data_IF_911149716888
#
_entry.id   IF_911149716888
#
_cell.length_a   1.000
_cell.length_b   1.000
_cell.length_c   1.000
_cell.angle_alpha   90.00
_cell.angle_beta   90.00
_cell.angle_gamma   90.00
#
_symmetry.space_group_name_H-M   'P 1'
#
loop_
_entity.id
_entity.type
_entity.pdbx_description
1 polymer ?
#
# COMPACT_ATOMS: atom_id res chain seq x y z
N UNK A 1 -35.36 -10.78 -21.32
CA UNK A 1 -34.88 -9.89 -21.43
C UNK A 1 -33.43 -9.81 -21.98
N UNK A 2 -33.13 -9.49 -23.28
CA UNK A 2 -31.75 -9.42 -23.61
C UNK A 2 -31.14 -8.55 -22.93
N UNK A 3 -29.88 -8.63 -22.78
CA UNK A 3 -28.73 -7.75 -22.09
C UNK A 3 -28.49 -6.75 -22.98
N UNK A 4 -29.13 -5.66 -23.00
CA UNK A 4 -28.69 -4.63 -24.57
C UNK A 4 -26.89 -4.94 -24.21
N UNK A 5 -26.34 -5.18 -25.16
CA UNK A 5 -24.88 -5.64 -25.65
C UNK A 5 -24.32 -4.07 -25.66
N UNK A 6 -23.59 -3.45 -24.65
CA UNK A 6 -22.94 -2.13 -24.93
C UNK A 6 -21.89 -2.23 -26.13
N UNK A 7 -22.20 -1.00 -26.63
CA UNK A 7 -21.65 -0.52 -27.77
C UNK A 7 -19.84 -0.70 -27.94
N UNK A 8 -19.70 -1.27 -28.65
CA UNK A 8 -17.82 -1.28 -28.73
C UNK A 8 -17.52 -0.64 -29.22
N UNK A 9 -16.14 0.12 -28.98
CA UNK A 9 -15.01 1.15 -29.85
C UNK A 9 -13.72 0.83 -29.53
N UNK A 10 -12.92 1.15 -30.32
CA UNK A 10 -11.78 1.07 -30.09
C UNK A 10 -10.87 2.09 -30.02
N UNK A 11 -9.96 2.31 -28.91
CA UNK A 11 -9.24 3.07 -28.44
C UNK A 11 -7.86 2.88 -29.01
N UNK A 12 -7.48 3.50 -30.19
CA UNK A 12 -6.33 3.19 -31.09
C UNK A 12 -5.50 4.54 -30.35
N UNK A 13 -4.11 4.62 -29.98
CA UNK A 13 -3.18 4.91 -29.60
C UNK A 13 -1.74 4.52 -29.33
N UNK A 14 -1.02 5.99 -30.24
CA UNK A 14 0.75 5.22 -30.10
C UNK A 14 1.34 6.94 -30.06
N UNK A 15 1.84 6.88 -29.40
CA UNK A 15 3.07 8.44 -28.54
C UNK A 15 1.89 9.66 -28.89
N UNK A 16 0.93 9.74 -28.46
CA UNK A 16 0.06 10.81 -28.45
C UNK A 16 -0.67 10.82 -29.52
N UNK A 17 -0.73 10.18 -30.28
CA UNK A 17 -1.15 9.96 -31.74
C UNK A 17 -2.95 9.16 -31.75
N UNK A 18 -3.81 9.56 -32.14
CA UNK A 18 -4.94 8.60 -32.03
C UNK A 18 -5.64 9.16 -32.86
N UNK A 19 -6.06 7.25 -33.40
CA UNK A 19 -6.34 7.07 -34.74
C UNK A 19 -8.05 6.96 -34.53
N UNK A 20 -8.87 7.95 -35.67
CA UNK A 20 -9.88 8.09 -35.43
C UNK A 20 -10.81 7.96 -36.76
N UNK A 21 -12.03 7.84 -37.02
CA UNK A 21 -12.78 7.71 -38.00
C UNK A 21 -13.98 8.90 -38.28
N UNK A 22 -14.10 8.68 -39.57
CA UNK A 22 -15.30 9.56 -39.51
C UNK A 22 -16.27 9.12 -40.13
N UNK A 23 -17.53 9.33 -39.45
CA UNK A 23 -18.76 9.38 -39.66
C UNK A 23 -19.66 10.49 -39.63
N UNK A 24 -20.36 10.45 -41.25
CA UNK A 24 -20.48 11.75 -41.58
C UNK A 24 -19.68 13.09 -41.66
N UNK A 25 -20.14 14.06 -40.37
CA UNK A 25 -19.63 15.29 -39.85
C UNK A 25 -18.59 14.74 -38.17
N UNK A 26 -18.92 14.00 -37.76
CA UNK A 26 -18.24 13.50 -36.59
C UNK A 26 -16.65 12.79 -37.16
N UNK A 27 -15.66 12.91 -35.95
CA UNK A 27 -14.60 12.18 -35.69
C UNK A 27 -14.72 11.09 -34.41
N UNK A 28 -14.78 10.01 -34.43
CA UNK A 28 -14.89 9.09 -33.47
C UNK A 28 -14.19 8.10 -33.44
N UNK A 29 -14.09 7.18 -32.39
CA UNK A 29 -13.21 6.14 -32.66
C UNK A 29 -14.18 5.02 -33.10
N UNK A 30 -13.41 3.97 -34.08
CA UNK A 30 -14.28 2.68 -34.97
C UNK A 30 -14.27 2.39 -33.88
N UNK A 31 -15.70 1.06 -34.29
CA UNK A 31 -16.51 0.51 -33.56
C UNK A 31 -15.45 -1.08 -33.68
N UNK A 32 -16.03 -1.57 -32.64
CA UNK A 32 -14.90 -3.29 -32.42
C UNK A 32 -15.66 -4.00 -33.36
N UNK A 33 -16.45 -4.13 -33.96
CA UNK A 33 -17.30 -4.87 -35.53
C UNK A 33 -16.78 -4.03 -36.77
N UNK A 34 -15.26 -3.07 -36.81
CA UNK A 34 -14.80 -2.52 -38.32
C UNK A 34 -13.84 -2.66 -38.17
N UNK A 35 -13.24 -2.74 -39.40
CA UNK A 35 -12.05 -3.38 -40.11
C UNK A 35 -11.04 -1.61 -39.65
N UNK A 36 -10.03 -2.14 -39.19
CA UNK A 36 -8.98 -1.51 -39.01
C UNK A 36 -7.90 -1.52 -40.34
N UNK A 37 -7.22 -0.71 -40.84
CA UNK A 37 -6.00 -1.25 -41.45
C UNK A 37 -4.50 -1.48 -41.47
N UNK A 38 -4.75 -1.72 -39.63
CA UNK A 38 -3.29 -2.32 -38.60
C UNK A 38 -4.37 -3.69 -37.94
N UNK A 39 -2.79 -4.43 -37.81
CA UNK A 39 -3.54 -5.41 -36.47
C UNK A 39 -3.10 -4.88 -35.00
N UNK A 40 -3.82 -5.03 -34.31
CA UNK A 40 -3.94 -4.25 -32.94
C UNK A 40 -3.61 -5.17 -31.90
N UNK A 41 -3.64 -4.93 -30.72
CA UNK A 41 -2.90 -6.14 -29.53
C UNK A 41 -3.26 -4.95 -28.21
N UNK A 42 -4.57 -5.71 -27.74
CA UNK A 42 -5.48 -5.37 -26.26
C UNK A 42 -4.69 -4.85 -25.34
N UNK A 43 -4.72 -3.88 -24.47
CA UNK A 43 -4.54 -2.64 -23.57
C UNK A 43 -5.13 -2.72 -22.47
N UNK A 44 -6.69 -2.46 -22.49
CA UNK A 44 -6.94 -2.45 -21.27
C UNK A 44 -8.38 -2.11 -22.05
N UNK A 45 -9.60 -1.72 -20.92
CA UNK A 45 -10.79 -1.44 -21.25
C UNK A 45 -11.45 -0.16 -20.69
N UNK A 46 -12.20 0.77 -20.78
CA UNK A 46 -12.87 1.56 -19.98
C UNK A 46 -14.58 1.34 -20.46
N UNK A 47 -15.29 2.06 -19.15
CA UNK A 47 -16.60 1.22 -19.36
C UNK A 47 -17.21 2.70 -19.01
N UNK A 48 -18.42 3.58 -19.71
CA UNK A 48 -19.00 4.08 -19.86
C UNK A 48 -20.33 4.21 -19.85
N UNK A 49 -20.64 3.06 -19.32
CA UNK A 49 -22.00 2.55 -19.07
C UNK A 49 -22.49 1.75 -20.65
N UNK A 50 -22.97 3.16 -21.51
CA UNK A 50 -23.70 2.27 -23.22
C UNK A 50 -22.58 1.91 -23.61
N UNK A 51 -21.63 1.97 -23.43
CA UNK A 51 -20.50 2.57 -24.24
C UNK A 51 -19.03 1.65 -23.77
N UNK A 52 -18.58 0.62 -24.40
CA UNK A 52 -17.43 -0.09 -23.41
C UNK A 52 -16.34 0.48 -24.81
N UNK A 53 -15.13 0.92 -24.15
CA UNK A 53 -13.83 1.43 -24.64
C UNK A 53 -12.86 0.62 -24.90
N UNK A 54 -12.44 -0.17 -26.17
CA UNK A 54 -11.13 -0.89 -25.47
C UNK A 54 -10.32 -0.18 -26.37
N UNK A 55 -9.04 -0.01 -25.08
CA UNK A 55 -7.61 0.60 -25.53
C UNK A 55 -6.78 -0.58 -26.21
N UNK A 56 -6.57 -0.24 -27.43
CA UNK A 56 -5.76 -1.19 -28.02
C UNK A 56 -4.11 -0.76 -28.58
N UNK A 57 -3.20 -1.30 -28.23
CA UNK A 57 -2.07 -0.64 -29.40
C UNK A 57 -1.65 -1.15 -30.78
N UNK A 58 -1.88 -0.08 -31.65
CA UNK A 58 -1.50 -0.83 -32.99
C UNK A 58 -0.04 -1.29 -33.30
N UNK A 59 0.18 -2.07 -34.10
CA UNK A 59 1.59 -2.79 -34.56
C UNK A 59 1.65 -1.64 -36.13
N UNK A 60 2.56 -1.02 -36.03
CA UNK A 60 2.81 0.02 -37.63
C UNK A 60 4.33 -0.35 -37.66
N UNK A 61 4.66 -0.19 -39.26
CA UNK A 61 5.66 0.26 -39.10
C UNK A 61 6.59 1.53 -39.06
N UNK A 62 5.76 2.67 -38.96
CA UNK A 62 6.06 3.95 -38.35
C UNK A 62 5.39 4.66 -37.93
N UNK A 63 5.48 6.23 -37.46
CA UNK A 63 5.17 6.64 -36.43
C UNK A 63 4.08 7.56 -37.40
N UNK A 64 2.52 7.30 -36.72
CA UNK A 64 1.79 8.45 -37.81
C UNK A 64 1.43 9.49 -37.50
N UNK A 65 1.76 10.44 -38.35
CA UNK A 65 1.75 11.94 -38.19
C UNK A 65 0.55 12.74 -38.67
N UNK A 66 0.11 11.24 -39.18
CA UNK A 66 -1.22 11.44 -39.84
C UNK A 66 -2.75 11.42 -39.18
N UNK A 67 -2.32 11.04 -38.12
CA UNK A 67 -3.57 11.13 -36.64
C UNK A 67 -3.73 12.30 -36.42
N UNK A 68 -5.06 12.07 -35.01
CA UNK A 68 -5.19 13.60 -34.23
C UNK A 68 -3.95 13.40 -33.43
N UNK A 69 -3.19 14.31 -32.84
CA UNK A 69 -2.81 15.07 -31.91
C UNK A 69 -3.52 14.54 -30.31
N UNK A 70 -3.64 13.78 -29.51
CA UNK A 70 -4.19 13.68 -28.39
C UNK A 70 -5.06 15.15 -27.51
N UNK A 71 -3.89 15.85 -27.48
CA UNK A 71 -4.32 17.35 -26.74
C UNK A 71 -5.20 18.07 -27.81
N UNK A 72 -5.09 18.03 -28.61
CA UNK A 72 -5.95 19.00 -30.18
C UNK A 72 -6.83 18.34 -30.15
N UNK A 73 -7.82 17.46 -29.68
CA UNK A 73 -8.63 16.74 -29.97
C UNK A 73 -9.86 17.46 -28.38
N UNK A 74 -9.54 18.00 -27.75
CA UNK A 74 -10.36 18.63 -26.86
C UNK A 74 -10.98 20.16 -27.21
N UNK A 75 -10.18 20.52 -28.25
CA UNK A 75 -10.68 22.43 -28.59
C UNK A 75 -11.87 21.74 -29.55
N UNK A 76 -11.44 20.82 -30.69
CA UNK A 76 -12.48 20.53 -32.24
C UNK A 76 -14.22 20.18 -31.52
N UNK A 77 -14.84 21.27 -32.14
CA UNK A 77 -16.19 20.67 -32.21
C UNK A 77 -16.83 19.23 -32.86
N UNK A 78 -16.02 18.85 -33.88
CA UNK A 78 -15.73 18.08 -34.81
C UNK A 78 -15.67 16.45 -34.01
N UNK A 79 -15.61 16.57 -33.00
CA UNK A 79 -15.01 15.35 -32.44
C UNK A 79 -16.07 14.72 -31.45
N UNK A 80 -16.28 13.40 -31.34
CA UNK A 80 -17.25 12.52 -30.75
C UNK A 80 -16.82 12.83 -29.11
N UNK A 81 -17.46 13.32 -28.24
CA UNK A 81 -17.92 12.87 -26.89
C UNK A 81 -17.33 11.99 -25.67
N UNK A 82 -17.53 11.19 -26.85
CA UNK A 82 -16.67 9.57 -25.99
C UNK A 82 -15.26 10.17 -26.13
N UNK A 83 -14.76 9.87 -27.29
CA UNK A 83 -13.15 9.88 -27.36
C UNK A 83 -12.58 11.22 -26.59
N UNK A 84 -13.51 12.60 -26.75
CA UNK A 84 -12.83 13.23 -25.63
C UNK A 84 -12.26 13.14 -24.29
N UNK A 85 -13.51 12.38 -23.55
CA UNK A 85 -14.08 11.50 -22.60
C UNK A 85 -12.95 10.59 -21.93
N UNK A 86 -12.76 9.51 -22.99
CA UNK A 86 -11.94 8.26 -23.28
C UNK A 86 -10.28 8.95 -22.93
N UNK A 87 -9.87 10.23 -23.76
CA UNK A 87 -8.13 10.68 -23.71
C UNK A 87 -8.56 11.31 -22.39
N UNK A 88 -9.65 12.32 -21.87
CA UNK A 88 -9.33 12.48 -20.36
C UNK A 88 -9.23 11.63 -19.45
N UNK A 89 -9.59 10.47 -19.52
CA UNK A 89 -9.55 9.18 -18.32
C UNK A 89 -8.16 8.57 -18.59
N UNK A 90 -7.47 9.21 -19.81
CA UNK A 90 -5.65 8.18 -19.47
C UNK A 90 -5.04 9.56 -19.03
N UNK A 91 -5.58 10.44 -18.14
CA UNK A 91 -4.54 11.57 -17.61
C UNK A 91 -4.67 11.37 -15.99
N UNK A 92 -3.58 11.16 -15.36
CA UNK A 92 -3.32 11.18 -14.18
C UNK A 92 -4.63 11.90 -13.23
N UNK A 93 -5.02 11.73 -12.37
CA UNK A 93 -5.50 12.71 -10.84
C UNK A 93 -4.61 13.63 -10.31
N UNK A 94 -4.47 14.70 -10.33
CA UNK A 94 -3.74 14.80 -9.12
C UNK A 94 -3.91 15.33 -7.67
N UNK A 95 -3.71 15.25 -6.55
CA UNK A 95 -4.22 15.56 -5.19
C UNK A 95 -2.85 15.91 -4.26
N UNK A 96 -3.42 16.97 -3.73
CA UNK A 96 -1.94 17.59 -2.24
C UNK A 96 -2.57 17.31 -0.86
N UNK A 97 -1.96 16.68 -0.02
CA UNK A 97 -2.28 16.33 1.22
C UNK A 97 -1.04 16.72 2.20
N UNK A 98 -1.37 17.16 3.71
CA UNK A 98 -0.42 17.38 4.16
C UNK A 98 -0.43 16.58 5.81
N UNK A 99 0.82 15.72 6.27
CA UNK A 99 0.86 15.34 7.54
C UNK A 99 1.38 16.70 8.46
N UNK A 100 0.19 17.13 9.11
CA UNK A 100 0.30 18.12 10.05
C UNK A 100 0.91 17.56 11.26
N UNK A 101 2.05 17.66 12.10
CA UNK A 101 2.49 17.16 13.16
C UNK A 101 2.61 17.99 14.54
N UNK A 102 1.78 17.76 15.51
CA UNK A 102 2.77 17.90 16.83
C UNK A 102 3.00 17.10 17.92
N UNK A 103 4.14 17.65 18.20
CA UNK A 103 5.21 16.23 18.48
C UNK A 103 5.01 14.73 17.61
N UNK A 104 5.04 13.72 18.13
CA UNK A 104 4.83 12.54 17.48
C UNK A 104 3.25 12.42 16.71
N UNK A 105 2.13 13.03 17.07
CA UNK A 105 0.99 13.14 16.39
C UNK A 105 0.90 13.66 15.27
N UNK A 106 0.07 13.39 14.67
CA UNK A 106 -0.59 13.72 13.02
C UNK A 106 -2.22 14.41 13.53
N UNK A 107 -2.51 15.29 12.71
CA UNK A 107 -3.55 15.65 12.33
C UNK A 107 -4.36 15.05 11.11
N UNK A 108 -5.65 14.20 11.67
CA UNK A 108 -6.29 13.71 10.42
C UNK A 108 -7.78 13.95 10.53
N UNK A 109 -8.86 14.15 9.24
CA UNK A 109 -9.62 14.52 9.16
C UNK A 109 -10.82 13.47 8.90
N UNK A 110 -11.93 13.47 9.09
CA UNK A 110 -12.98 12.59 8.67
C UNK A 110 -13.70 12.77 7.82
N UNK A 111 -14.06 12.18 6.58
CA UNK A 111 -14.62 12.57 5.45
C UNK A 111 -15.99 12.39 5.49
N UNK A 112 -16.98 13.09 5.10
CA UNK A 112 -18.45 13.04 5.31
C UNK A 112 -19.24 12.29 4.05
N UNK A 113 -18.30 12.86 2.72
CA UNK A 113 -18.63 12.52 1.58
C UNK A 113 -17.51 11.60 0.70
N UNK A 114 -17.59 11.42 -0.43
CA UNK A 114 -17.02 10.81 -1.32
C UNK A 114 -16.18 9.07 -0.84
N UNK A 115 -15.66 8.86 -1.63
CA UNK A 115 -14.87 7.54 -1.70
C UNK A 115 -14.07 7.19 -0.33
N UNK A 116 -13.76 8.14 0.71
CA UNK A 116 -13.17 7.83 1.45
C UNK A 116 -14.69 8.47 2.82
N UNK A 117 -15.51 8.30 2.51
CA UNK A 117 -16.65 8.73 3.29
C UNK A 117 -16.43 7.91 4.65
N UNK A 118 -16.41 8.06 5.76
CA UNK A 118 -16.15 7.41 7.56
C UNK A 118 -14.71 6.88 7.48
N UNK A 119 -13.50 7.11 6.90
CA UNK A 119 -12.41 7.27 6.40
C UNK A 119 -11.59 8.55 7.32
N UNK A 120 -10.40 8.03 7.74
CA UNK A 120 -9.73 9.81 8.59
C UNK A 120 -8.58 9.30 7.60
N UNK A 121 -8.47 10.74 7.25
CA UNK A 121 -7.22 11.02 5.79
C UNK A 121 -6.35 12.03 6.52
N UNK A 122 -5.67 12.45 5.77
CA UNK A 122 -4.68 13.82 5.74
C UNK A 122 -5.86 14.68 5.19
N UNK A 123 -5.63 16.12 5.70
CA UNK A 123 -6.22 17.20 5.23
C UNK A 123 -5.58 17.38 3.70
N UNK A 124 -6.64 17.56 2.98
CA UNK A 124 -5.93 17.83 1.50
C UNK A 124 -7.66 17.53 0.88
N UNK A 125 -6.80 17.60 -0.69
CA UNK A 125 -7.72 17.50 -1.89
C UNK A 125 -7.13 17.82 -3.48
N UNK A 126 -7.84 18.09 -4.47
CA UNK A 126 -7.56 18.23 -5.91
C UNK A 126 -6.88 19.02 -6.34
N UNK A 127 -5.87 19.33 -7.19
CA UNK A 127 -5.46 20.70 -7.50
C UNK A 127 -6.51 21.38 -8.75
N UNK A 128 -6.89 22.17 -8.40
CA UNK A 128 -6.88 23.46 -9.66
C UNK A 128 -6.63 23.58 -11.02
N UNK A 129 -6.89 23.80 -11.52
CA UNK A 129 -6.46 24.30 -12.90
C UNK A 129 -4.90 25.30 -12.96
N UNK A 130 -3.99 25.01 -13.38
CA UNK A 130 -2.48 25.75 -12.87
C UNK A 130 -2.61 25.95 -12.07
N UNK A 131 -3.04 25.18 -10.59
CA UNK A 131 -2.58 25.20 -9.35
C UNK A 131 -1.06 24.74 -8.90
N UNK A 132 -0.30 25.39 -8.02
CA UNK A 132 1.18 24.34 -7.64
C UNK A 132 0.72 23.49 -6.36
N UNK A 133 1.19 22.36 -6.09
CA UNK A 133 0.57 21.34 -5.44
C UNK A 133 0.61 22.00 -3.50
N UNK A 134 1.90 22.98 -3.22
CA UNK A 134 1.77 23.10 -2.16
C UNK A 134 0.35 24.36 -2.09
N UNK A 135 0.62 25.03 -3.15
CA UNK A 135 -0.56 25.90 -3.02
C UNK A 135 -2.17 25.68 -2.82
N UNK A 136 -2.55 23.87 -3.69
CA UNK A 136 -3.71 23.67 -3.28
C UNK A 136 -3.70 22.67 -2.10
N UNK A 137 -2.50 22.38 -1.44
CA UNK A 137 -2.80 22.01 -0.01
C UNK A 137 -2.89 22.93 1.19
N UNK A 138 -2.44 24.25 0.81
CA UNK A 138 -2.99 25.49 1.96
C UNK A 138 -4.08 25.79 1.91
N UNK A 139 -4.84 25.67 0.45
CA UNK A 139 -6.05 26.27 0.53
C UNK A 139 -7.15 24.83 1.09
N UNK A 140 -6.52 23.44 0.41
CA UNK A 140 -7.92 22.63 0.99
C UNK A 140 -7.48 22.44 2.61
N UNK A 141 -6.98 22.60 3.26
CA UNK A 141 -6.51 22.53 4.62
C UNK A 141 -7.51 23.95 5.09
N UNK A 142 -7.43 25.32 4.55
CA UNK A 142 -7.71 26.61 5.17
C UNK A 142 -9.30 26.20 4.81
N UNK A 143 -9.84 25.51 3.74
CA UNK A 143 -10.95 25.13 3.78
C UNK A 143 -11.79 24.21 4.28
N UNK A 144 -11.04 23.22 4.70
CA UNK A 144 -11.50 21.57 5.10
C UNK A 144 -11.77 21.82 7.10
N UNK A 145 -10.96 22.53 7.37
CA UNK A 145 -10.72 22.63 8.66
C UNK A 145 -10.12 24.45 9.21
N UNK A 146 -9.93 25.36 8.35
CA UNK A 146 -9.96 26.52 8.40
C UNK A 146 -8.62 27.33 9.45
N UNK A 147 -7.74 26.20 9.22
CA UNK A 147 -6.39 26.62 9.76
C UNK A 147 -4.92 26.92 8.79
N UNK A 148 -4.72 27.67 8.99
CA UNK A 148 -3.26 28.31 8.51
C UNK A 148 -2.31 26.91 8.63
N UNK A 149 -1.36 26.96 7.83
CA UNK A 149 -0.07 25.51 8.00
C UNK A 149 0.75 26.50 7.28
N UNK A 150 2.05 26.13 8.04
CA UNK A 150 3.45 25.84 7.39
C UNK A 150 4.10 24.53 7.08
N UNK A 151 4.42 24.93 5.82
CA UNK A 151 4.99 23.70 5.18
C UNK A 151 6.61 22.67 5.29
N UNK A 152 6.78 22.07 5.91
CA UNK A 152 8.29 21.82 6.23
C UNK A 152 9.20 20.92 4.81
N UNK A 153 8.26 20.36 3.78
CA UNK A 153 8.88 20.21 2.96
C UNK A 153 8.55 18.72 2.67
N UNK A 154 8.33 18.45 1.47
CA UNK A 154 7.63 17.21 0.21
C UNK A 154 7.99 15.47 0.93
N UNK A 155 7.16 15.62 1.79
CA UNK A 155 7.87 13.94 1.82
C UNK A 155 7.74 12.57 1.11
N UNK A 156 7.25 12.82 -0.20
CA UNK A 156 6.67 12.16 -1.41
C UNK A 156 5.63 12.43 -2.30
N UNK A 157 6.31 12.17 -3.76
CA UNK A 157 5.09 11.52 -4.65
C UNK A 157 4.50 10.24 -4.91
N UNK A 158 3.41 10.25 -4.87
CA UNK A 158 2.97 8.59 -4.76
C UNK A 158 1.85 8.43 -6.06
N UNK A 159 1.81 7.61 -6.60
CA UNK A 159 0.53 6.69 -7.04
C UNK A 159 -0.29 5.71 -6.94
N UNK A 160 -1.59 5.56 -7.24
CA UNK A 160 -2.08 4.36 -7.16
C UNK A 160 -3.22 4.50 -8.52
N UNK A 161 -3.37 3.24 -8.72
CA UNK A 161 -5.08 3.24 -9.28
C UNK A 161 -6.24 2.51 -8.60
N UNK A 162 -7.61 2.89 -8.66
CA UNK A 162 -8.26 2.62 -7.49
C UNK A 162 -9.43 1.45 -8.78
N UNK A 163 -9.42 0.63 -7.97
CA UNK A 163 -10.25 -0.67 -8.81
C UNK A 163 -11.79 0.25 -9.22
N UNK A 164 -11.97 -0.22 -10.04
CA UNK A 164 -13.13 0.42 -11.20
C UNK A 164 -12.60 1.87 -11.64
N UNK A 165 -11.56 2.51 -11.56
CA UNK A 165 -11.36 3.81 -11.92
C UNK A 165 -10.23 3.25 -13.03
N UNK A 166 -10.59 3.87 -14.32
CA UNK A 166 -9.60 3.51 -15.33
C UNK A 166 -8.19 4.58 -15.28
N UNK A 167 -8.38 5.54 -13.95
CA UNK A 167 -6.90 6.37 -14.04
C UNK A 167 -6.22 6.08 -12.52
N UNK A 168 -4.80 6.25 -12.98
CA UNK A 168 -4.19 6.83 -11.71
C UNK A 168 -4.51 7.83 -11.17
N UNK A 169 -4.09 8.01 -9.93
CA UNK A 169 -3.85 9.21 -9.20
C UNK A 169 -2.67 9.46 -8.35
N UNK A 170 -2.28 10.70 -8.54
CA UNK A 170 -0.96 10.90 -8.40
C UNK A 170 -1.03 12.29 -6.71
N UNK A 171 -0.37 11.95 -6.34
CA UNK A 171 -0.83 12.25 -4.24
C UNK A 171 0.83 12.91 -4.15
N UNK A 172 0.63 14.09 -3.86
CA UNK A 172 1.78 14.77 -3.22
C UNK A 172 1.46 15.04 -1.96
N UNK A 173 2.15 14.33 -0.99
CA UNK A 173 2.22 14.49 0.43
C UNK A 173 3.68 15.37 1.18
N UNK A 174 2.97 15.86 1.88
CA UNK A 174 3.44 17.29 2.49
C UNK A 174 3.53 16.88 3.62
N UNK A 175 4.93 17.07 4.78
CA UNK A 175 4.84 17.95 6.17
C UNK A 175 4.65 19.26 6.23
N UNK A 176 4.05 19.19 7.41
CA UNK A 176 4.10 20.66 7.96
C UNK A 176 3.62 20.58 9.39
N UNK A 177 3.60 21.79 9.67
CA UNK A 177 2.84 22.20 11.23
C UNK A 177 1.88 23.50 11.51
N UNK A 178 1.13 23.70 12.44
CA UNK A 178 -0.08 24.68 12.44
C UNK A 178 -0.09 25.25 13.77
N UNK A 179 -0.30 26.22 13.95
CA UNK A 179 -0.46 27.05 15.25
C UNK A 179 -1.74 27.27 15.97
N UNK A 180 -3.29 26.45 14.85
CA UNK A 180 -4.32 26.49 15.25
C UNK A 180 -4.42 25.55 16.23
N UNK A 181 -5.07 26.23 17.43
CA UNK A 181 -5.79 25.38 18.81
C UNK A 181 -7.10 25.06 18.07
N UNK A 182 -7.87 25.39 17.39
CA UNK A 182 -9.49 25.24 17.08
C UNK A 182 -9.35 24.72 15.19
N UNK A 183 -10.55 24.17 15.13
CA UNK A 183 -10.57 23.61 13.76
C UNK A 183 -12.42 24.05 13.82
N UNK A 184 -12.39 24.80 12.56
CA UNK A 184 -13.74 25.37 11.82
C UNK A 184 -13.66 24.62 10.68
N UNK A 185 -14.59 23.10 11.03
CA UNK A 185 -14.99 21.84 10.19
C UNK A 185 -15.73 22.90 8.91
N UNK A 186 -15.39 21.84 7.53
CA UNK A 186 -16.47 22.39 6.32
C UNK A 186 -17.68 21.28 6.62
N UNK A 187 -18.69 21.90 7.32
CA UNK A 187 -19.61 20.65 7.52
C UNK A 187 -20.28 19.89 6.52
N UNK A 188 -20.26 20.06 5.37
CA UNK A 188 -20.88 19.07 4.14
C UNK A 188 -19.33 18.49 3.65
N UNK A 189 -18.24 18.20 4.43
CA UNK A 189 -17.08 17.51 4.17
C UNK A 189 -16.63 16.40 4.66
N UNK A 190 -16.14 17.45 5.96
CA UNK A 190 -15.67 16.84 6.50
C UNK A 190 -16.65 16.72 8.37
N UNK A 191 -16.23 15.60 8.96
CA UNK A 191 -17.24 15.48 10.09
C UNK A 191 -16.92 15.46 11.69
N UNK A 192 -15.14 15.50 11.33
CA UNK A 192 -14.12 15.20 12.67
C UNK A 192 -12.87 15.78 12.19
N UNK A 193 -11.86 16.56 13.27
CA UNK A 193 -10.63 16.45 12.68
C UNK A 193 -9.81 16.33 14.64
N UNK A 194 -8.62 15.73 14.12
CA UNK A 194 -8.32 15.02 16.09
C UNK A 194 -7.01 14.56 15.72
N UNK A 195 -6.09 14.35 16.16
CA UNK A 195 -4.65 14.34 16.55
C UNK A 195 -4.55 13.01 16.85
N UNK A 196 -3.38 12.23 15.86
CA UNK A 196 -3.47 10.42 16.95
C UNK A 196 -2.04 10.49 16.31
N UNK A 197 -1.81 9.39 17.55
CA UNK A 197 -0.56 9.22 17.38
C UNK A 197 -0.33 8.17 16.07
N UNK A 198 0.95 8.35 15.43
CA UNK A 198 1.09 7.82 13.76
C UNK A 198 0.60 6.30 13.37
N UNK A 199 1.00 5.22 14.65
CA UNK A 199 0.69 4.30 14.46
C UNK A 199 -1.17 3.73 14.30
N UNK A 200 -1.99 4.39 15.09
CA UNK A 200 -3.18 4.48 15.36
C UNK A 200 -3.92 5.40 13.67
N UNK A 201 -3.37 6.72 12.98
CA UNK A 201 -4.00 6.84 11.78
C UNK A 201 -3.79 5.86 11.17
N UNK A 202 -2.34 5.30 11.02
CA UNK A 202 -2.44 3.99 10.11
C UNK A 202 -3.69 3.24 10.40
N UNK A 203 -4.24 3.00 11.10
CA UNK A 203 -4.96 1.75 10.95
C UNK A 203 -6.72 2.72 11.03
N UNK A 204 -7.17 3.84 10.84
CA UNK A 204 -7.83 4.57 10.57
C UNK A 204 -8.21 4.64 9.03
N UNK A 205 -6.71 5.23 8.01
CA UNK A 205 -7.00 5.31 6.37
C UNK A 205 -6.81 4.20 5.98
N UNK A 206 -7.84 4.10 4.53
CA UNK A 206 -7.45 3.23 3.77
C UNK A 206 -7.06 4.34 2.37
N UNK A 207 -6.81 5.32 2.77
CA UNK A 207 -6.02 5.75 1.46
C UNK A 207 -4.54 5.32 1.13
N UNK A 208 -4.27 4.96 0.06
CA UNK A 208 -2.60 4.48 -0.29
C UNK A 208 -1.96 6.08 0.15
N UNK A 209 -2.26 6.66 -0.02
CA UNK A 209 -0.77 8.03 0.09
C UNK A 209 -0.86 8.46 1.06
N UNK A 210 -1.96 8.35 2.04
CA UNK A 210 -1.85 8.59 3.60
C UNK A 210 -1.11 7.52 4.06
N UNK A 211 -0.77 6.19 3.84
CA UNK A 211 -0.52 5.37 4.38
C UNK A 211 1.38 5.60 4.00
N UNK A 212 1.76 5.54 2.99
CA UNK A 212 2.33 5.86 2.55
C UNK A 212 3.36 6.87 2.98
N UNK A 213 2.97 8.42 2.95
CA UNK A 213 3.32 9.76 3.98
C UNK A 213 3.38 9.11 4.58
N UNK A 214 2.39 8.42 5.57
CA UNK A 214 2.97 8.05 6.81
C UNK A 214 3.89 7.54 7.66
N UNK A 215 4.22 6.63 6.74
CA UNK A 215 5.33 5.90 6.67
C UNK A 215 6.63 6.81 6.73
N UNK A 216 6.73 7.14 5.38
CA UNK A 216 7.90 8.27 5.35
C UNK A 216 7.97 9.44 6.22
N UNK A 217 7.21 9.88 6.84
CA UNK A 217 6.96 10.63 8.05
C UNK A 217 7.50 9.49 8.83
N UNK A 218 7.16 8.61 9.38
CA UNK A 218 7.84 7.97 10.93
C UNK A 218 9.61 7.67 10.38
N UNK A 219 9.81 7.25 9.08
CA UNK A 219 11.04 7.13 8.92
C UNK A 219 12.22 8.41 8.93
N UNK A 220 11.22 9.88 9.15
CA UNK A 220 12.46 10.99 9.22
C UNK A 220 12.13 11.35 10.91
N UNK A 221 11.26 10.86 11.64
CA UNK A 221 11.83 10.63 13.30
C UNK A 221 13.28 10.70 13.60
N UNK A 222 14.10 11.56 13.86
CA UNK A 222 15.11 11.15 14.51
C UNK A 222 15.15 9.88 14.93
N UNK A 223 14.31 9.57 16.52
CA UNK A 223 14.12 8.15 17.23
C UNK A 223 12.42 7.91 17.15
N UNK A 224 12.15 6.72 16.72
CA UNK A 224 10.84 6.38 17.08
C UNK A 224 10.15 7.01 18.02
N UNK A 225 8.97 7.26 17.39
CA UNK A 225 7.66 7.87 18.85
C UNK A 225 7.35 6.97 19.58
N UNK A 226 7.59 5.08 19.72
CA UNK A 226 7.92 4.32 20.86
C UNK A 226 8.73 3.16 20.79
N UNK A 227 8.82 3.11 21.79
CA UNK A 227 10.13 1.63 21.80
C UNK A 227 9.39 -0.08 21.16
N UNK A 228 10.75 -0.83 20.86
CA UNK A 228 10.20 -2.26 20.51
C UNK A 228 10.87 -2.88 20.97
N UNK A 229 11.00 -4.40 21.31
CA UNK A 229 12.15 -4.94 21.94
C UNK A 229 12.67 -5.74 20.55
N UNK A 230 13.79 -5.61 20.66
CA UNK A 230 14.93 -5.82 19.51
C UNK A 230 15.92 -7.17 20.22
N UNK A 231 16.04 -8.27 19.44
CA UNK A 231 16.81 -9.35 19.51
C UNK A 231 18.47 -8.65 19.95
N UNK A 232 18.64 -7.55 18.82
CA UNK A 232 20.19 -7.38 18.63
C UNK A 232 21.11 -7.71 17.88
N UNK A 233 20.55 -8.10 17.15
CA UNK A 233 20.60 -8.95 15.31
C UNK A 233 21.72 -7.54 14.46
N UNK A 234 21.21 -6.72 14.66
CA UNK A 234 21.04 -5.38 13.17
C UNK A 234 22.24 -4.60 14.35
N UNK A 235 23.42 -4.03 12.63
CA UNK A 235 24.36 -3.23 13.18
C UNK A 235 24.03 -1.86 12.95
N UNK A 236 23.27 -1.10 13.65
CA UNK A 236 22.83 0.17 13.60
C UNK A 236 23.46 1.61 12.92
N UNK A 237 25.08 1.31 13.47
CA UNK A 237 25.63 1.77 12.74
C UNK A 237 26.04 1.82 11.23
N UNK A 238 25.95 0.76 10.72
CA UNK A 238 26.37 0.33 9.19
C UNK A 238 24.79 1.61 8.31
N UNK A 239 25.23 1.75 6.90
CA UNK A 239 24.57 2.65 6.39
C UNK A 239 23.38 1.76 5.55
N UNK A 240 22.69 1.57 5.18
CA UNK A 240 21.71 0.78 4.10
C UNK A 240 21.15 1.39 3.42
N UNK A 241 21.18 1.10 1.79
CA UNK A 241 20.49 1.61 0.86
C UNK A 241 18.87 1.06 1.42
N UNK A 242 17.87 2.25 0.29
CA UNK A 242 16.90 1.75 0.48
C UNK A 242 16.32 0.14 -0.26
N UNK A 243 15.41 -0.29 0.09
CA UNK A 243 15.41 -1.64 -0.62
C UNK A 243 14.31 -2.53 -0.20
N UNK A 244 13.92 -3.40 -0.70
CA UNK A 244 12.78 -4.22 -0.27
C UNK A 244 12.95 -4.78 0.75
N UNK A 245 12.16 -5.57 2.04
CA UNK A 245 12.01 -6.71 2.68
C UNK A 245 10.52 -7.28 2.90
N UNK A 246 11.40 -8.56 3.58
CA UNK A 246 9.83 -9.29 4.03
C UNK A 246 10.03 -9.46 5.51
N UNK A 247 8.89 -9.16 5.80
CA UNK A 247 8.73 -9.16 7.60
C UNK A 247 7.76 -10.74 8.03
N UNK A 248 8.55 -11.30 8.62
CA UNK A 248 7.98 -12.81 8.75
C UNK A 248 7.27 -12.88 10.46
N UNK A 249 5.98 -13.40 10.38
CA UNK A 249 5.70 -13.86 11.40
C UNK A 249 6.28 -15.13 12.19
N UNK A 250 6.73 -15.33 13.94
CA UNK A 250 7.50 -16.59 14.24
C UNK A 250 6.79 -18.08 14.12
N UNK A 251 5.57 -17.95 15.18
CA UNK A 251 5.47 -18.76 15.51
C UNK A 251 3.79 -19.63 14.22
N UNK A 252 3.57 -20.48 13.79
CA UNK A 252 3.22 -20.95 12.62
C UNK A 252 3.77 -20.51 10.73
N UNK A 253 4.59 -19.78 11.19
CA UNK A 253 5.18 -19.31 9.75
C UNK A 253 6.57 -20.15 9.73
N UNK A 254 6.92 -19.90 10.71
CA UNK A 254 8.56 -20.30 10.85
C UNK A 254 8.62 -21.44 11.59
N UNK A 255 7.91 -21.46 12.80
CA UNK A 255 8.31 -22.68 13.79
C UNK A 255 6.48 -23.06 13.85
N UNK A 256 6.32 -24.52 14.20
CA UNK A 256 5.41 -25.11 14.58
C UNK A 256 4.46 -23.79 15.83
N UNK A 257 3.38 -23.65 15.13
CA UNK A 257 2.82 -23.12 16.53
C UNK A 257 2.33 -24.78 17.16
N UNK A 258 1.93 -23.93 18.39
CA UNK A 258 1.52 -25.00 19.32
C UNK A 258 -0.18 -24.83 20.06
N UNK A 259 -0.98 -25.61 20.99
CA UNK A 259 -1.62 -25.38 22.16
C UNK A 259 -0.72 -24.68 23.32
N UNK A 260 -1.29 -23.47 23.46
CA UNK A 260 -0.56 -22.48 24.75
C UNK A 260 1.14 -21.70 23.74
N UNK A 261 2.10 -22.18 24.29
CA UNK A 261 3.16 -21.08 24.23
C UNK A 261 4.56 -22.00 23.77
N UNK A 262 5.16 -22.01 23.14
CA UNK A 262 6.82 -22.02 22.92
C UNK A 262 7.70 -20.70 24.25
N UNK A 263 7.72 -21.62 24.91
CA UNK A 263 8.45 -22.01 26.47
C UNK A 263 9.73 -21.84 26.54
N UNK A 264 9.96 -23.50 25.75
CA UNK A 264 11.35 -23.11 25.82
C UNK A 264 12.18 -23.52 24.71
N UNK A 265 13.52 -23.79 24.32
CA UNK A 265 14.05 -23.85 23.30
C UNK A 265 13.33 -25.12 22.86
N UNK A 266 13.23 -26.62 23.41
CA UNK A 266 13.15 -27.71 23.19
C UNK A 266 11.49 -27.62 22.77
N UNK A 267 10.21 -26.61 23.09
CA UNK A 267 8.97 -26.44 22.27
C UNK A 267 9.49 -25.79 21.30
N UNK A 268 10.54 -25.27 20.58
CA UNK A 268 10.80 -25.03 19.23
C UNK A 268 11.32 -25.98 18.17
N UNK A 269 10.54 -26.28 17.17
CA UNK A 269 10.55 -27.04 16.07
C UNK A 269 10.12 -26.46 14.78
N UNK A 270 11.04 -25.93 13.42
CA UNK A 270 11.20 -25.35 12.20
C UNK A 270 9.19 -26.08 12.23
N UNK A 271 9.16 -25.43 11.02
CA UNK A 271 8.06 -26.00 9.96
C UNK A 271 9.22 -26.55 8.99
N UNK A 272 8.71 -27.40 8.04
CA UNK A 272 9.36 -28.59 7.19
C UNK A 272 9.51 -27.57 5.76
N UNK A 273 10.94 -26.72 5.80
CA UNK A 273 11.69 -25.85 4.33
C UNK A 273 11.51 -24.78 5.09
N UNK A 274 11.19 -24.20 6.06
CA UNK A 274 11.14 -23.03 6.59
C UNK A 274 12.48 -21.99 6.49
N UNK A 275 13.76 -22.97 7.20
CA UNK A 275 15.11 -22.05 6.89
C UNK A 275 15.38 -21.91 5.62
N UNK A 276 14.75 -22.86 4.69
CA UNK A 276 15.68 -22.90 3.09
C UNK A 276 14.81 -21.81 2.46
N UNK A 277 13.33 -21.57 2.88
CA UNK A 277 12.49 -20.22 2.40
C UNK A 277 13.11 -19.15 2.24
N UNK A 278 13.36 -19.17 3.99
CA UNK A 278 14.22 -18.01 4.31
C UNK A 278 15.70 -17.55 3.45
N UNK A 279 16.28 -18.65 3.48
CA UNK A 279 17.49 -18.80 2.20
C UNK A 279 17.32 -18.02 1.26
N UNK A 280 16.04 -18.59 0.37
CA UNK A 280 15.51 -18.01 -1.15
C UNK A 280 15.21 -16.46 -1.59
N UNK A 281 15.03 -16.38 -0.04
CA UNK A 281 14.76 -14.89 0.20
C UNK A 281 15.66 -14.35 0.07
N UNK A 282 16.78 -14.46 1.10
CA UNK A 282 18.05 -13.65 0.76
C UNK A 282 18.42 -13.70 -0.24
N UNK A 283 18.70 -15.07 -1.32
CA UNK A 283 19.16 -14.71 -2.16
C UNK A 283 18.54 -14.06 -3.36
N UNK A 284 17.16 -13.72 -3.36
CA UNK A 284 16.10 -13.10 -4.29
C UNK A 284 16.72 -11.33 -3.88
N UNK A 285 17.75 -11.45 -2.81
CA UNK A 285 17.58 -10.28 -2.46
C UNK A 285 16.62 -9.15 -1.08
N UNK A 286 15.97 -9.95 -0.58
CA UNK A 286 15.00 -9.89 0.33
C UNK A 286 15.70 -9.43 1.52
N UNK A 287 15.87 -8.35 2.24
CA UNK A 287 16.20 -8.40 3.82
C UNK A 287 15.02 -9.14 4.50
N UNK A 288 15.53 -9.76 5.03
CA UNK A 288 14.14 -10.66 5.96
C UNK A 288 14.45 -10.18 7.99
N UNK A 289 13.28 -9.72 8.21
CA UNK A 289 13.39 -9.15 9.96
C UNK A 289 11.95 -10.22 10.10
N UNK A 290 12.19 -10.94 11.37
CA UNK A 290 10.76 -11.68 12.28
C UNK A 290 10.45 -10.22 13.23
N UNK A 291 8.91 -9.88 12.92
CA UNK A 291 8.32 -9.42 13.65
C UNK A 291 7.07 -10.19 14.27
N UNK A 292 7.11 -10.01 15.96
CA UNK A 292 6.60 -11.26 16.25
C UNK A 292 6.05 -11.13 18.14
N UNK A 293 4.27 -10.85 18.00
CA UNK A 293 3.68 -10.89 19.49
C UNK A 293 4.27 -12.23 20.21
N UNK A 294 4.53 -11.65 21.75
CA UNK A 294 5.08 -12.63 22.26
C UNK A 294 4.35 -12.69 23.61
N UNK A 295 3.27 -12.63 23.44
CA UNK A 295 2.59 -12.22 25.21
C UNK A 295 2.53 -13.17 26.44
N UNK A 296 3.59 -14.05 25.91
CA UNK A 296 3.93 -15.43 27.09
C UNK A 296 4.42 -14.74 27.91
N UNK A 297 5.79 -13.58 27.88
CA UNK A 297 6.39 -12.78 28.37
C UNK A 297 5.84 -11.83 29.08
N UNK A 298 4.60 -11.20 28.19
CA UNK A 298 3.55 -9.91 29.28
C UNK A 298 2.74 -10.59 30.45
N UNK A 299 2.41 -11.59 30.16
CA UNK A 299 1.76 -12.75 31.08
C UNK A 299 2.75 -13.55 31.78
N UNK A 300 4.26 -13.17 31.92
CA UNK A 300 4.86 -13.74 32.81
C UNK A 300 5.10 -14.64 33.02
N UNK A 301 4.77 -15.82 32.18
CA UNK A 301 5.11 -17.00 31.47
C UNK A 301 6.92 -17.55 31.26
N UNK A 302 7.26 -16.59 30.92
CA UNK A 302 8.94 -16.68 30.64
C UNK A 302 9.03 -15.41 30.59
N UNK A 303 10.31 -15.38 31.35
CA UNK A 303 11.38 -14.21 31.16
C UNK A 303 12.08 -14.33 29.95
N UNK A 304 12.59 -12.90 29.87
CA UNK A 304 13.15 -12.32 28.33
C UNK A 304 14.50 -13.10 27.89
N UNK A 305 15.04 -13.80 29.08
CA UNK A 305 15.94 -14.62 29.03
C UNK A 305 15.89 -15.77 28.07
N UNK A 306 14.92 -16.46 28.31
CA UNK A 306 14.14 -17.52 28.25
C UNK A 306 13.88 -17.28 26.53
N UNK A 307 13.16 -16.23 26.72
CA UNK A 307 12.76 -15.68 25.25
C UNK A 307 14.02 -15.70 23.87
N UNK A 308 14.82 -15.32 24.48
CA UNK A 308 16.74 -14.93 23.43
C UNK A 308 16.77 -16.33 23.51
N UNK A 309 16.48 -17.79 24.49
CA UNK A 309 17.60 -18.77 24.44
C UNK A 309 16.75 -19.61 23.14
N UNK A 310 15.42 -18.90 22.70
CA UNK A 310 14.25 -19.47 21.92
C UNK A 310 14.76 -18.92 20.36
N UNK A 311 15.29 -17.60 20.57
CA UNK A 311 15.76 -17.20 19.49
C UNK A 311 17.15 -17.26 18.87
N UNK A 312 17.82 -17.70 19.91
CA UNK A 312 18.86 -17.75 19.65
C UNK A 312 19.01 -19.54 19.12
N UNK A 313 18.23 -20.75 19.76
CA UNK A 313 18.28 -21.43 18.78
C UNK A 313 17.27 -21.75 16.93
N UNK A 314 16.79 -20.64 16.71
CA UNK A 314 16.29 -20.33 15.94
C UNK A 314 16.95 -19.55 14.76
N UNK A 315 17.76 -18.73 15.40
CA UNK A 315 19.21 -17.76 14.83
C UNK A 315 19.81 -19.25 14.28
N UNK A 316 20.56 -19.78 14.48
CA UNK A 316 21.32 -21.04 14.55
C UNK A 316 21.18 -21.86 13.49
N UNK A 317 19.88 -22.35 13.84
CA UNK A 317 18.92 -23.33 12.72
C UNK A 317 18.74 -23.33 11.26
N UNK A 318 18.52 -21.87 11.12
CA UNK A 318 18.43 -20.19 9.83
C UNK A 318 20.04 -20.57 9.10
N UNK A 319 20.56 -20.23 10.31
CA UNK A 319 21.95 -20.25 9.90
C UNK A 319 22.64 -21.36 9.26
N UNK A 320 22.34 -22.64 9.93
CA UNK A 320 23.05 -23.88 8.98
C UNK A 320 22.21 -24.17 7.74
N UNK A 321 21.11 -23.74 7.33
CA UNK A 321 20.47 -23.39 6.15
C UNK A 321 20.81 -22.29 5.05
N UNK A 322 21.65 -21.47 5.51
CA UNK A 322 22.40 -20.52 4.70
C UNK A 322 21.50 -19.09 4.84
N UNK A 323 20.64 -19.41 5.68
CA UNK A 323 19.55 -18.57 6.33
C UNK A 323 20.21 -16.88 6.87
N UNK A 324 19.79 -15.52 6.26
CA UNK A 324 20.22 -14.72 7.18
C UNK A 324 18.51 -13.85 7.54
N UNK A 325 18.67 -13.31 9.11
CA UNK A 325 17.96 -12.22 9.33
C UNK A 325 18.41 -11.47 9.92
N UNK A 326 18.51 -9.95 9.27
CA UNK A 326 18.50 -8.74 9.83
C UNK A 326 18.29 -8.46 11.30
N UNK A 327 17.24 -8.66 11.88
CA UNK A 327 16.55 -8.15 13.07
C UNK A 327 15.49 -9.23 13.28
N UNK A 328 14.86 -9.27 14.66
CA UNK A 328 13.85 -9.99 15.72
C UNK A 328 13.04 -8.60 16.73
N UNK A 329 12.02 -8.52 15.94
CA UNK A 329 11.35 -7.07 17.01
C UNK A 329 9.93 -8.20 17.37
N UNK A 330 9.78 -7.33 18.42
CA UNK A 330 8.55 -8.17 19.55
C UNK A 330 7.97 -7.47 20.45
N UNK A 331 7.02 -7.64 20.12
CA UNK A 331 5.93 -7.34 21.21
C UNK A 331 5.84 -8.04 22.54
N UNK A 332 6.22 -7.92 23.47
CA UNK A 332 6.33 -8.26 24.98
C UNK A 332 5.05 -8.55 25.68
N UNK A 333 4.14 -7.48 25.22
CA UNK A 333 3.31 -7.21 25.99
C UNK A 333 1.78 -8.16 25.51
N UNK A 334 0.96 -8.09 26.96
CA UNK A 334 -0.25 -9.10 26.84
C UNK A 334 -1.37 -8.71 25.94
N UNK A 335 -2.28 -9.22 25.62
CA UNK A 335 -3.27 -9.27 24.60
C UNK A 335 -3.96 -7.94 25.05
N UNK A 336 -4.56 -8.04 26.65
CA UNK A 336 -5.01 -6.56 26.76
C UNK A 336 -4.50 -5.23 27.04
N UNK A 337 -3.09 -5.34 26.36
CA UNK A 337 -2.18 -3.98 26.88
C UNK A 337 -2.73 -3.04 25.62
N UNK A 338 -2.41 -1.69 25.57
CA UNK A 338 -2.75 -0.61 24.98
C UNK A 338 -1.19 0.10 24.10
N UNK A 339 -0.36 -1.21 23.73
CA UNK A 339 0.92 -1.10 23.24
C UNK A 339 0.85 -0.46 21.30
N UNK A 340 1.79 0.24 20.80
CA UNK A 340 1.67 0.37 19.32
C UNK A 340 2.41 -0.50 18.89
N UNK A 341 3.07 -1.60 19.47
CA UNK A 341 3.81 -2.47 18.97
C UNK A 341 2.81 -4.21 18.58
N UNK A 342 1.86 -4.17 19.67
CA UNK A 342 1.02 -5.95 19.10
C UNK A 342 0.30 -5.68 17.83
N UNK A 343 0.76 -6.51 16.80
CA UNK A 343 -0.17 -6.97 15.85
C UNK A 343 -1.57 -6.92 15.89
N UNK A 344 -2.66 -6.39 15.30
CA UNK A 344 -2.67 -5.78 14.30
C UNK A 344 -2.07 -4.32 14.71
N UNK A 345 -1.53 -3.66 14.95
CA UNK A 345 -0.73 -2.66 15.13
C UNK A 345 0.13 -2.45 14.59
N UNK A 346 0.72 -1.23 13.28
CA UNK A 346 2.13 -1.59 12.71
C UNK A 346 3.02 -1.22 13.39
N UNK A 347 3.58 -1.01 14.43
CA UNK A 347 4.43 -0.38 15.42
C UNK A 347 5.86 -1.04 15.07
N UNK A 348 5.69 -2.61 15.26
CA UNK A 348 7.09 -3.65 14.68
C UNK A 348 7.31 -3.23 13.41
N UNK A 349 6.15 -3.47 12.51
CA UNK A 349 6.35 -3.32 11.03
C UNK A 349 7.09 -1.74 10.79
N UNK A 350 6.82 -0.86 11.05
CA UNK A 350 7.43 0.81 11.46
C UNK A 350 8.93 0.68 11.64
N UNK A 351 8.85 0.16 12.82
CA UNK A 351 10.51 0.37 13.27
C UNK A 351 11.07 -0.23 12.76
N UNK A 352 10.56 -1.87 12.10
CA UNK A 352 11.40 -2.59 11.16
C UNK A 352 12.11 -1.93 9.98
N UNK A 353 10.85 -0.98 9.43
CA UNK A 353 11.26 -0.37 8.24
C UNK A 353 12.53 0.82 8.14
N UNK A 354 11.81 1.28 9.32
CA UNK A 354 12.82 2.46 9.65
C UNK A 354 14.20 2.13 9.72
N UNK A 355 14.71 0.61 10.69
CA UNK A 355 16.05 0.64 11.28
C UNK A 355 16.79 -0.44 10.06
N UNK A 356 15.78 -0.87 9.39
CA UNK A 356 16.39 -1.39 7.93
C UNK A 356 16.17 -1.03 6.74
N UNK A 357 16.14 0.50 6.86
CA UNK A 357 15.85 1.39 5.52
C UNK A 357 14.89 0.68 4.35
N UNK A 358 13.92 -0.25 4.76
CA UNK A 358 12.96 -1.27 4.33
C UNK A 358 12.19 0.18 3.20
N UNK A 359 11.46 -0.65 2.12
CA UNK A 359 10.71 0.35 1.60
C UNK A 359 9.52 -0.49 1.42
N UNK A 360 8.58 -0.20 2.38
CA UNK A 360 7.43 -0.98 2.84
C UNK A 360 6.83 -1.36 1.32
N UNK A 361 6.34 -0.47 0.36
CA UNK A 361 5.81 -0.36 -0.84
C UNK A 361 6.15 -1.10 -1.96
N UNK A 362 7.34 -1.97 -1.86
CA UNK A 362 8.34 -3.07 -2.31
C UNK A 362 8.37 -4.69 -1.60
N UNK A 363 7.86 -4.26 -0.05
CA UNK A 363 8.03 -5.33 1.05
C UNK A 363 7.01 -6.16 1.38
N UNK A 364 7.38 -7.15 1.52
CA UNK A 364 5.94 -8.38 2.27
C UNK A 364 5.93 -8.29 3.18
N UNK A 365 4.61 -8.50 4.26
CA UNK A 365 4.59 -9.13 5.30
C UNK A 365 3.78 -10.77 5.22
N UNK A 366 4.46 -11.79 5.82
CA UNK A 366 3.92 -13.08 6.07
C UNK A 366 3.30 -13.68 7.16
N UNK A 367 2.18 -14.13 7.31
CA UNK A 367 1.55 -14.72 8.76
C UNK A 367 0.84 -15.36 8.45
N UNK A 368 0.36 -16.26 9.66
CA UNK A 368 -0.98 -17.30 10.14
C UNK A 368 -1.91 -16.72 10.79
N UNK A 369 -2.02 -15.57 11.14
CA UNK A 369 -2.87 -14.48 11.55
C UNK A 369 -3.73 -13.24 10.55
N UNK A 370 -4.62 -13.29 10.90
CA UNK A 370 -5.46 -12.03 10.27
C UNK A 370 -4.74 -10.71 10.73
N UNK A 371 -4.22 -10.56 12.13
CA UNK A 371 -3.22 -9.21 12.55
C UNK A 371 -2.06 -8.96 11.87
N UNK A 372 -1.87 -10.05 11.42
CA UNK A 372 -0.55 -10.21 10.49
C UNK A 372 -0.31 -9.03 9.08
N UNK A 373 -1.48 -9.83 8.40
CA UNK A 373 -2.08 -9.19 7.08
C UNK A 373 -2.41 -7.81 7.34
N UNK A 374 -3.17 -7.53 8.54
CA UNK A 374 -3.34 -6.05 8.71
C UNK A 374 -2.40 -5.91 9.09
N UNK A 375 -1.24 -5.69 10.10
CA UNK A 375 -0.45 -4.72 10.33
C UNK A 375 0.50 -4.75 9.20
N UNK A 376 0.55 -5.63 7.91
CA UNK A 376 1.28 -5.60 6.59
C UNK A 376 0.70 -4.46 5.66
N UNK A 377 -0.90 -4.67 5.66
CA UNK A 377 -1.49 -3.48 4.79
C UNK A 377 -1.29 -2.03 5.78
N UNK A 378 -1.36 -2.03 6.68
CA UNK A 378 -1.39 -0.75 7.17
C UNK A 378 -0.16 -0.01 6.93
N UNK A 379 0.79 -0.65 6.93
CA UNK A 379 1.78 0.02 6.43
C UNK A 379 2.46 0.08 4.73
N UNK A 380 1.45 -0.39 4.23
CA UNK A 380 1.66 -0.57 2.51
C UNK A 380 2.42 -1.63 2.19
N UNK A 381 2.72 -2.46 3.08
CA UNK A 381 3.07 -3.62 2.73
C UNK A 381 2.18 -4.81 1.86
N UNK A 382 2.66 -5.49 0.77
CA UNK A 382 2.08 -6.83 0.04
C UNK A 382 2.08 -7.86 1.63
N UNK A 383 1.03 -8.90 1.21
CA UNK A 383 0.96 -9.69 2.14
C UNK A 383 0.67 -10.97 1.78
N UNK A 384 1.21 -12.31 2.60
CA UNK A 384 0.75 -13.21 2.03
C UNK A 384 0.34 -13.89 3.56
N UNK A 385 -0.81 -14.61 3.70
CA UNK A 385 -1.58 -15.68 4.37
C UNK A 385 -0.80 -16.51 4.33
N UNK A 386 -0.42 -17.22 5.37
CA UNK A 386 0.36 -18.94 5.67
C UNK A 386 -0.80 -19.68 6.46
N UNK A 387 -1.44 -20.63 6.01
CA UNK A 387 -2.04 -21.61 6.80
C UNK A 387 -2.66 -23.18 5.51
N UNK A 388 -3.06 -23.91 6.86
CA UNK A 388 -3.66 -25.57 5.81
C UNK A 388 -5.08 -24.80 5.56
N UNK A 389 -5.80 -25.76 5.49
CA UNK A 389 -6.99 -25.55 4.84
C UNK A 389 -7.97 -25.70 5.51
N UNK A 390 -7.88 -25.67 6.80
CA UNK A 390 -8.49 -25.68 8.16
C UNK A 390 -8.21 -24.34 8.81
N UNK A 391 -7.10 -24.01 8.65
CA UNK A 391 -6.54 -22.26 9.23
C UNK A 391 -7.52 -21.52 8.55
N UNK A 392 -7.15 -21.86 6.83
CA UNK A 392 -7.88 -20.42 6.48
C UNK A 392 -9.59 -20.70 5.95
N UNK A 393 -10.22 -21.59 6.16
CA UNK A 393 -11.51 -22.26 6.66
C UNK A 393 -11.90 -21.19 8.08
N UNK A 394 -10.90 -21.29 8.44
CA UNK A 394 -11.37 -20.62 9.95
C UNK A 394 -11.45 -19.11 10.06
N UNK A 395 -10.46 -18.48 9.15
CA UNK A 395 -10.17 -16.97 8.75
C UNK A 395 -10.70 -16.79 7.69
N UNK A 396 -11.76 -17.33 6.61
CA UNK A 396 -12.45 -17.43 5.11
C UNK A 396 -13.06 -15.77 5.14
N UNK A 397 -13.72 -15.37 5.75
CA UNK A 397 -14.75 -14.16 6.39
C UNK A 397 -13.61 -12.72 6.34
N UNK A 398 -12.83 -13.27 7.21
CA UNK A 398 -11.77 -11.67 7.73
C UNK A 398 -11.02 -12.04 5.97
N UNK A 399 -10.37 -13.29 5.37
CA UNK A 399 -9.32 -13.00 4.50
C UNK A 399 -10.45 -12.36 2.79
N UNK A 400 -11.91 -12.46 2.78
CA UNK A 400 -12.22 -12.05 2.18
C UNK A 400 -12.21 -10.78 2.21
N UNK A 401 -12.48 -10.07 3.23
CA UNK A 401 -12.78 -8.78 3.43
C UNK A 401 -11.32 -8.01 3.26
N UNK A 402 -10.04 -8.76 3.96
CA UNK A 402 -8.52 -7.82 3.64
C UNK A 402 -7.73 -7.75 2.60
N UNK A 403 -8.21 -9.40 1.54
CA UNK A 403 -7.91 -9.72 0.54
C UNK A 403 -6.09 -9.34 0.62
N UNK A 404 -5.42 -10.45 1.00
CA UNK A 404 -4.51 -10.04 1.13
C UNK A 404 -3.68 -10.69 -0.86
N UNK A 405 -2.45 -10.28 -0.87
CA UNK A 405 -2.19 -10.69 -2.40
C UNK A 405 -2.05 -12.08 -2.87
N UNK A 406 -1.44 -13.05 -1.55
CA UNK A 406 -1.58 -14.39 -2.03
C UNK A 406 -2.19 -15.36 -0.54
N UNK A 407 -2.28 -16.55 -1.25
CA UNK A 407 -2.79 -17.25 0.37
C UNK A 407 -1.64 -18.30 -0.02
N UNK A 408 -0.70 -18.85 1.12
CA UNK A 408 0.34 -20.17 0.99
C UNK A 408 -0.76 -21.24 2.23
N UNK A 409 0.03 -22.63 1.47
CA UNK A 409 -0.21 -23.81 2.40
C UNK A 409 1.34 -23.24 3.76
N UNK A 410 1.96 -22.72 3.72
CA UNK A 410 3.49 -22.16 4.56
C UNK A 410 4.21 -21.35 3.70
N UNK A 411 5.38 -21.39 4.27
CA UNK A 411 6.72 -20.28 3.97
C UNK A 411 6.87 -20.85 2.43
N UNK A 412 6.94 -21.79 2.45
CA UNK A 412 7.79 -22.35 0.90
C UNK A 412 6.61 -21.92 -0.47
N UNK A 413 5.25 -22.16 -0.11
CA UNK A 413 4.09 -21.58 -1.04
C UNK A 413 4.33 -20.13 -0.67
N UNK A 414 4.69 -19.15 0.42
CA UNK A 414 4.98 -17.68 0.51
C UNK A 414 5.96 -17.51 -0.68
N UNK A 415 6.98 -17.85 -0.40
CA UNK A 415 8.08 -17.14 -1.49
C UNK A 415 7.64 -17.49 -2.21
N UNK A 416 7.04 -18.76 -2.95
CA UNK A 416 7.55 -18.62 -4.20
C UNK A 416 6.25 -17.85 -4.83
N UNK A 417 5.48 -17.53 -3.80
CA UNK A 417 4.42 -16.33 -4.73
C UNK A 417 4.86 -15.30 -4.77
N UNK A 418 5.89 -14.73 -3.63
CA UNK A 418 6.30 -13.58 -3.91
C UNK A 418 7.37 -13.26 -4.86
N UNK A 419 8.33 -14.44 -5.15
CA UNK A 419 9.16 -14.33 -6.27
C UNK A 419 8.90 -14.89 -7.51
N UNK A 420 7.47 -14.76 -7.50
CA UNK A 420 6.72 -14.99 -9.00
C UNK A 420 6.20 -13.72 -9.39
N UNK A 421 6.21 -12.92 -8.29
CA UNK A 421 5.69 -11.22 -8.14
C UNK A 421 6.86 -9.96 -8.58
N UNK A 422 7.75 -10.33 -7.65
CA UNK A 422 8.87 -9.65 -8.01
C UNK A 422 9.60 -9.48 -8.83
#
# INVERSE_FOLDING_TARGET
MVKDSKREHLFIETDGQVYLVKDRDRWRFPRADEEVPFSVSEAGRMDFGDDLVRRVKPKLAYHPEEWFNRDDLFSRSDVDDLVKKAVYMTMPRLVAEVALVRGTDILMVKAKRGFSRGYWNLPGGFLDFGEAPEVAVEREVQEEIGAGITLDGLLGVYHSGFPGKPTYTMGFVYRGHTGATRFRLKADEIEAADWFPIHRGLMQTHNPFVRWGLVDLFKQFESPPFEVVRHGLLDRTATRPEGPAVFLDRDGVINQGRAGYVRTPEHFAFLPGAPEAVADLNRAGFRVAIVSNQDAVGWKLIPERQLRRIHDKMIAGLAAAGARVEEIYVCPHHVLADCPCRKPRPGLLLVAAKDLNANPRRSWMVGDKVSDVSAGKAIGARTVFVGDAKRRKRFAKELAAIRPEAIAKDLRGAVSAILKTA
#
